data_IF_693034049166
#
_entry.id   IF_693034049166
#
_cell.length_a   1.000
_cell.length_b   1.000
_cell.length_c   1.000
_cell.angle_alpha   90.00
_cell.angle_beta   90.00
_cell.angle_gamma   90.00
#
_symmetry.space_group_name_H-M   'P 1'
#
loop_
_entity.id
_entity.type
_entity.pdbx_description
1 polymer ?
#
# COMPACT_ATOMS: atom_id res chain seq x y z
N UNK A 1 -9.35 32.00 58.49
CA UNK A 1 -10.59 32.28 57.21
C UNK A 1 -9.68 32.41 56.56
N UNK A 2 -9.38 31.47 55.16
CA UNK A 2 -8.78 32.06 54.10
C UNK A 2 -9.05 31.29 52.82
N UNK A 3 -9.84 31.49 52.00
CA UNK A 3 -10.62 30.78 51.04
C UNK A 3 -9.27 30.07 49.95
N UNK A 4 -9.89 28.81 49.58
CA UNK A 4 -9.51 28.20 48.42
C UNK A 4 -10.96 27.39 47.78
N UNK A 5 -11.02 28.23 46.86
CA UNK A 5 -11.75 27.72 45.25
C UNK A 5 -11.12 26.36 44.87
N UNK A 6 -11.56 25.30 44.73
CA UNK A 6 -11.70 24.62 43.60
C UNK A 6 -12.67 24.45 43.07
N UNK A 7 -13.39 25.24 42.19
CA UNK A 7 -14.68 24.89 41.32
C UNK A 7 -14.69 23.77 40.63
N UNK A 8 -15.61 22.62 41.43
CA UNK A 8 -16.13 22.06 40.20
C UNK A 8 -16.66 22.23 39.56
N UNK A 9 -15.61 22.22 37.91
CA UNK A 9 -16.12 22.77 36.80
C UNK A 9 -16.04 21.40 36.18
N UNK A 10 -17.44 21.09 35.32
CA UNK A 10 -18.10 20.66 34.57
C UNK A 10 -17.51 18.81 34.17
N UNK A 11 -18.56 18.14 34.03
CA UNK A 11 -18.73 16.94 33.25
C UNK A 11 -18.83 17.59 31.87
N UNK A 12 -17.73 17.31 31.07
CA UNK A 12 -18.03 18.05 29.87
C UNK A 12 -17.69 16.49 28.75
N UNK A 13 -18.72 16.03 28.54
CA UNK A 13 -19.62 15.55 27.41
C UNK A 13 -18.55 15.03 26.25
N UNK A 14 -18.14 13.82 26.74
CA UNK A 14 -17.81 12.44 26.15
C UNK A 14 -19.19 12.25 24.54
N UNK A 15 -18.54 13.66 23.72
CA UNK A 15 -19.02 12.96 22.54
C UNK A 15 -18.36 13.83 21.87
N UNK A 16 -17.45 13.48 21.32
CA UNK A 16 -16.24 14.04 20.58
C UNK A 16 -16.58 13.69 18.74
N UNK A 17 -18.05 14.33 18.45
CA UNK A 17 -18.11 13.69 17.33
C UNK A 17 -17.16 14.28 15.94
N UNK A 18 -15.92 13.87 15.40
CA UNK A 18 -15.11 13.87 15.01
C UNK A 18 -14.93 14.04 13.87
N UNK A 19 -16.21 14.94 13.49
CA UNK A 19 -16.56 14.60 12.30
C UNK A 19 -16.43 16.13 12.33
N UNK A 20 -15.27 16.52 10.94
CA UNK A 20 -14.62 17.38 10.13
C UNK A 20 -15.62 18.33 9.53
N UNK A 21 -15.85 19.85 10.10
CA UNK A 21 -16.70 20.26 8.78
C UNK A 21 -16.29 20.38 7.11
N UNK A 22 -17.18 20.52 6.63
CA UNK A 22 -16.46 20.65 4.82
C UNK A 22 -15.89 21.58 5.06
N UNK A 23 -15.63 22.81 5.58
CA UNK A 23 -15.01 23.85 5.25
C UNK A 23 -13.57 23.40 6.18
N UNK A 24 -13.72 23.11 6.79
CA UNK A 24 -12.10 22.20 7.38
C UNK A 24 -11.38 21.10 6.33
N UNK A 25 -12.30 20.47 5.92
CA UNK A 25 -11.73 19.65 5.21
C UNK A 25 -11.27 20.19 3.84
N UNK A 26 -11.90 20.99 3.34
CA UNK A 26 -10.94 21.86 2.02
C UNK A 26 -9.66 22.48 1.97
N UNK A 27 -9.80 23.36 3.50
CA UNK A 27 -8.65 23.61 4.16
C UNK A 27 -7.58 22.62 4.66
N UNK A 28 -8.06 21.39 4.26
CA UNK A 28 -6.65 20.41 5.05
C UNK A 28 -6.41 20.31 3.13
N UNK A 29 -7.27 19.83 2.64
CA UNK A 29 -6.61 19.81 0.88
C UNK A 29 -6.42 20.56 0.32
N UNK A 30 -6.55 21.78 0.88
CA UNK A 30 -5.50 23.20 0.15
C UNK A 30 -3.98 22.82 0.49
N UNK A 31 -3.62 22.49 1.78
CA UNK A 31 -2.90 21.85 2.47
C UNK A 31 -1.82 20.63 1.99
N UNK A 32 -2.34 19.90 1.26
CA UNK A 32 -1.93 18.63 1.22
C UNK A 32 -1.09 18.17 0.16
N UNK A 33 0.38 17.96 0.90
CA UNK A 33 1.24 17.91 -0.49
C UNK A 33 1.24 16.01 -0.84
N UNK A 34 0.28 15.05 -0.41
CA UNK A 34 0.18 14.08 -0.29
C UNK A 34 1.23 13.02 -0.88
N UNK A 35 1.46 13.09 -2.24
CA UNK A 35 2.33 12.23 -2.93
C UNK A 35 3.97 12.75 -2.19
N UNK A 36 4.39 14.08 -1.98
CA UNK A 36 5.38 14.82 -1.47
C UNK A 36 6.08 14.10 0.07
N UNK A 37 4.64 14.24 0.90
CA UNK A 37 4.64 13.70 2.60
C UNK A 37 4.57 12.46 2.30
N UNK A 38 4.03 11.78 1.75
CA UNK A 38 4.09 10.32 1.58
C UNK A 38 5.84 9.85 1.08
N UNK A 39 6.60 10.79 0.48
CA UNK A 39 7.88 9.95 0.23
C UNK A 39 8.87 10.41 0.95
N UNK A 40 8.25 11.81 1.85
CA UNK A 40 9.24 12.09 2.84
C UNK A 40 9.56 11.28 4.21
N UNK A 41 8.22 10.18 4.37
CA UNK A 41 7.98 9.26 5.55
C UNK A 41 8.75 8.12 4.63
N UNK A 42 8.85 7.77 3.33
CA UNK A 42 9.09 6.53 2.60
C UNK A 42 10.42 6.81 2.90
N UNK A 43 11.40 7.91 2.58
CA UNK A 43 12.59 7.88 2.96
C UNK A 43 13.11 7.78 4.16
N UNK A 44 12.07 8.77 4.50
CA UNK A 44 12.79 8.51 6.24
C UNK A 44 12.44 6.96 6.71
N UNK A 45 11.59 6.40 6.95
CA UNK A 45 11.63 5.05 7.50
C UNK A 45 12.28 3.53 6.80
N UNK A 46 12.36 4.28 5.38
CA UNK A 46 12.49 3.03 4.24
C UNK A 46 13.60 3.86 3.19
N UNK A 47 14.75 4.36 3.39
CA UNK A 47 15.58 5.02 2.16
C UNK A 47 15.71 4.17 1.27
N UNK A 48 15.90 2.55 1.64
CA UNK A 48 16.66 2.00 0.57
C UNK A 48 15.53 1.22 -0.14
N UNK A 49 14.31 1.41 0.33
CA UNK A 49 13.17 0.99 -0.61
C UNK A 49 13.50 0.46 -1.88
N UNK A 50 13.41 2.00 -2.63
CA UNK A 50 13.65 1.53 -4.62
C UNK A 50 14.62 0.35 -4.46
N UNK A 51 15.46 0.40 -4.26
CA UNK A 51 16.73 -0.09 -4.42
C UNK A 51 16.18 -1.54 -4.03
N UNK A 52 15.63 -1.96 -3.18
CA UNK A 52 15.24 -3.04 -2.79
C UNK A 52 14.64 -3.68 -3.09
N UNK A 53 13.39 -2.99 -4.00
CA UNK A 53 12.58 -3.93 -5.11
C UNK A 53 13.39 -4.06 -6.38
N UNK A 54 14.16 -2.87 -6.44
CA UNK A 54 15.31 -3.28 -7.76
C UNK A 54 16.11 -4.24 -7.73
N UNK A 55 16.36 -5.19 -6.19
CA UNK A 55 17.16 -6.13 -5.84
C UNK A 55 16.60 -7.67 -5.99
N UNK A 56 14.94 -7.38 -6.50
CA UNK A 56 14.35 -8.88 -6.42
C UNK A 56 14.57 -9.42 -7.50
N UNK A 57 14.92 -11.13 -7.88
CA UNK A 57 15.24 -11.73 -8.80
C UNK A 57 14.30 -11.18 -9.62
N UNK A 58 14.23 -10.95 -11.08
CA UNK A 58 13.81 -10.76 -12.41
C UNK A 58 13.55 -12.23 -12.66
N UNK A 59 12.34 -12.93 -12.94
CA UNK A 59 12.06 -14.05 -13.68
C UNK A 59 11.77 -14.03 -14.99
N UNK A 60 11.84 -12.92 -15.17
CA UNK A 60 11.23 -12.65 -16.87
C UNK A 60 12.83 -12.64 -17.71
N UNK A 61 13.04 -13.20 -19.14
CA UNK A 61 14.08 -13.22 -19.88
C UNK A 61 14.61 -11.79 -19.89
N UNK A 62 15.35 -11.58 -19.82
CA UNK A 62 16.14 -9.96 -19.93
C UNK A 62 16.20 -9.61 -21.10
N UNK A 63 16.17 -9.94 -21.97
CA UNK A 63 16.73 -9.64 -23.49
C UNK A 63 14.99 -9.14 -23.97
N UNK A 64 13.86 -9.66 -23.46
CA UNK A 64 12.58 -8.96 -24.06
C UNK A 64 11.57 -7.99 -22.93
N UNK A 65 12.76 -7.85 -21.77
CA UNK A 65 12.23 -6.55 -20.80
C UNK A 65 12.79 -5.29 -20.98
N UNK A 66 12.00 -4.15 -20.64
CA UNK A 66 12.79 -2.66 -20.62
C UNK A 66 12.58 -1.90 -19.67
N UNK A 67 11.54 -2.56 -18.33
CA UNK A 67 11.14 -2.21 -17.26
C UNK A 67 12.02 -3.14 -16.03
N UNK A 68 13.16 -2.47 -15.16
CA UNK A 68 13.03 -2.83 -13.94
C UNK A 68 12.17 -3.20 -13.03
N UNK A 69 12.93 -4.33 -12.18
CA UNK A 69 11.24 -4.69 -11.04
C UNK A 69 11.42 -3.94 -9.91
N UNK A 70 12.12 -2.89 -10.16
CA UNK A 70 11.81 -1.85 -9.23
C UNK A 70 10.48 -0.71 -9.28
N UNK A 71 10.47 -0.85 -10.92
CA UNK A 71 9.39 -0.30 -11.28
C UNK A 71 7.84 -0.25 -10.97
N UNK A 72 7.86 -1.58 -11.82
CA UNK A 72 7.00 -2.60 -11.90
C UNK A 72 6.37 -2.86 -10.33
N UNK A 73 7.48 -3.07 -9.38
CA UNK A 73 6.62 -3.55 -8.16
C UNK A 73 6.27 -1.89 -7.33
N UNK A 74 6.96 -0.80 -7.63
CA UNK A 74 6.69 0.91 -6.59
C UNK A 74 5.72 0.51 -7.25
N UNK A 75 5.11 0.72 -8.74
CA UNK A 75 4.02 1.10 -9.06
C UNK A 75 2.36 0.79 -8.60
N UNK A 76 2.96 -0.70 -8.31
CA UNK A 76 1.80 -1.59 -7.70
C UNK A 76 1.89 -0.80 -6.37
N UNK A 77 2.87 -0.52 -5.35
CA UNK A 77 2.58 0.19 -4.47
C UNK A 77 2.04 1.49 -4.35
N UNK A 78 2.25 2.72 -5.29
CA UNK A 78 1.92 3.64 -5.48
C UNK A 78 0.59 3.16 -5.63
N UNK A 79 -0.26 2.53 -6.58
CA UNK A 79 -1.50 2.26 -6.47
C UNK A 79 -2.24 1.50 -5.58
N UNK A 80 -1.56 0.79 -4.73
CA UNK A 80 -2.32 0.95 -3.25
C UNK A 80 -2.50 1.75 -2.69
N UNK A 81 -1.35 2.65 -2.52
CA UNK A 81 -1.21 3.71 -1.56
C UNK A 81 -2.32 4.91 -1.72
N UNK A 82 -2.54 4.56 -3.26
CA UNK A 82 -4.16 6.30 -4.03
C UNK A 82 -5.09 5.30 -3.92
N UNK A 83 -5.11 4.16 -3.62
CA UNK A 83 -6.54 2.82 -3.28
C UNK A 83 -7.46 3.04 -4.90
N UNK A 84 -6.58 2.74 -5.92
CA UNK A 84 -6.85 2.25 -7.11
C UNK A 84 -6.95 0.86 -6.98
N UNK A 85 -8.59 0.32 -7.07
CA UNK A 85 -9.32 -0.97 -6.60
C UNK A 85 -8.69 -1.80 -8.16
N UNK A 86 -8.93 -1.20 -9.01
CA UNK A 86 -8.89 -1.89 -10.72
C UNK A 86 -7.60 -1.78 -11.11
N UNK A 87 -6.42 -2.81 -11.79
CA UNK A 87 -5.44 -2.65 -12.54
C UNK A 87 -5.34 -1.48 -14.19
N UNK A 88 -7.02 -1.94 -14.82
CA UNK A 88 -7.35 -0.94 -15.86
C UNK A 88 -7.43 0.23 -14.84
N UNK A 89 -7.96 0.92 -13.78
CA UNK A 89 -8.13 2.26 -13.66
C UNK A 89 -6.63 2.99 -13.01
N UNK A 90 -5.55 2.20 -12.81
CA UNK A 90 -4.39 2.85 -12.66
C UNK A 90 -3.66 2.81 -14.14
N UNK A 91 -3.56 2.14 -15.08
CA UNK A 91 -3.28 2.60 -16.30
C UNK A 91 -4.19 3.89 -16.35
N UNK A 92 -5.12 4.12 -16.42
CA UNK A 92 -5.82 5.61 -16.64
C UNK A 92 -5.07 6.62 -15.96
N UNK A 93 -5.00 6.23 -14.84
CA UNK A 93 -4.66 7.14 -13.67
C UNK A 93 -3.40 7.71 -13.72
N UNK A 94 -2.52 6.37 -14.12
CA UNK A 94 -1.32 7.05 -14.26
C UNK A 94 -0.64 7.42 -15.49
N UNK A 95 -1.81 7.17 -16.84
CA UNK A 95 -1.03 8.03 -18.35
C UNK A 95 -1.12 9.41 -17.97
N UNK A 96 -1.80 10.08 -16.75
CA UNK A 96 -1.63 11.70 -16.65
C UNK A 96 -0.75 12.09 -17.11
N UNK A 97 -0.41 13.04 -17.29
CA UNK A 97 0.94 13.87 -17.93
C UNK A 97 2.04 14.03 -17.24
N UNK A 98 1.86 14.36 -15.69
CA UNK A 98 3.05 14.29 -14.74
C UNK A 98 3.39 13.18 -14.28
N UNK A 99 2.79 11.85 -14.32
CA UNK A 99 3.07 10.67 -13.37
C UNK A 99 4.26 9.80 -14.10
N UNK A 100 4.48 9.83 -15.38
CA UNK A 100 5.95 9.68 -16.03
C UNK A 100 6.98 10.18 -15.51
N UNK A 101 7.14 11.37 -15.46
CA UNK A 101 8.32 12.21 -14.79
C UNK A 101 8.71 11.93 -13.12
N UNK A 102 7.33 11.85 -13.10
CA UNK A 102 7.10 11.48 -11.28
C UNK A 102 7.35 10.44 -10.52
N UNK A 103 7.28 9.59 -11.60
CA UNK A 103 8.08 7.71 -11.61
C UNK A 103 9.46 7.98 -11.74
N UNK A 104 10.06 8.50 -12.84
CA UNK A 104 11.49 8.86 -12.78
C UNK A 104 12.34 8.83 -11.98
N UNK A 105 11.80 10.60 -10.82
CA UNK A 105 12.30 10.88 -9.84
C UNK A 105 12.33 9.98 -8.65
N UNK A 106 11.11 9.46 -8.26
CA UNK A 106 10.95 8.82 -6.96
C UNK A 106 11.86 7.20 -7.35
N UNK A 107 11.71 6.66 -8.32
CA UNK A 107 12.64 5.72 -8.34
C UNK A 107 14.29 5.73 -9.01
N UNK A 108 14.35 6.91 -9.32
CA UNK A 108 15.86 7.10 -9.86
C UNK A 108 16.34 6.82 -11.08
N UNK A 109 15.11 6.20 -11.92
CA UNK A 109 16.00 5.79 -13.27
C UNK A 109 15.04 6.35 -14.50
N UNK A 110 15.76 6.62 -15.39
CA UNK A 110 14.72 6.76 -16.86
C UNK A 110 13.90 5.34 -17.03
N UNK A 111 12.95 5.45 -17.51
CA UNK A 111 12.05 4.81 -18.12
C UNK A 111 11.32 5.20 -19.75
N UNK A 112 11.00 4.37 -20.59
CA UNK A 112 10.59 4.80 -21.45
C UNK A 112 8.86 5.15 -21.70
N UNK A 113 8.10 4.28 -20.66
CA UNK A 113 6.91 5.36 -20.34
C UNK A 113 6.54 4.63 -18.96
N UNK A 114 5.41 4.98 -18.47
CA UNK A 114 4.53 4.29 -17.34
C UNK A 114 4.28 2.64 -17.63
N UNK A 115 5.07 1.65 -17.12
CA UNK A 115 4.16 0.06 -17.73
C UNK A 115 3.03 -0.27 -17.70
N UNK A 116 2.57 -1.25 -19.04
CA UNK A 116 1.19 -1.40 -18.92
C UNK A 116 0.63 -2.39 -17.89
N UNK A 117 -0.41 -2.49 -17.15
CA UNK A 117 -0.95 -3.12 -16.38
C UNK A 117 -0.78 -5.05 -17.00
N UNK A 118 -0.80 -5.09 -17.75
CA UNK A 118 -0.71 -6.08 -18.22
C UNK A 118 0.98 -6.56 -17.72
N UNK A 119 1.67 -5.71 -18.11
CA UNK A 119 3.28 -6.41 -18.07
C UNK A 119 3.66 -6.54 -16.58
N UNK A 120 3.12 -5.65 -15.93
CA UNK A 120 2.79 -5.65 -14.31
C UNK A 120 2.04 -7.29 -13.61
N UNK A 121 1.32 -7.58 -14.74
CA UNK A 121 0.81 -9.07 -13.87
C UNK A 121 1.62 -10.10 -14.30
N UNK A 122 2.13 -10.14 -15.66
CA UNK A 122 2.75 -11.34 -16.56
C UNK A 122 4.00 -10.95 -15.54
N UNK A 123 4.75 -10.25 -14.84
CA UNK A 123 5.63 -10.28 -14.10
C UNK A 123 5.47 -10.66 -12.91
N UNK A 124 4.17 -10.53 -12.18
CA UNK A 124 4.32 -10.55 -11.13
C UNK A 124 3.83 -12.41 -10.44
N UNK A 125 2.74 -12.89 -12.09
CA UNK A 125 2.46 -14.35 -12.11
C UNK A 125 3.52 -15.08 -11.76
N UNK A 126 4.85 -15.03 -12.71
CA UNK A 126 5.82 -15.69 -12.36
C UNK A 126 7.28 -15.63 -11.42
N UNK A 127 6.76 -14.05 -10.75
CA UNK A 127 7.46 -13.73 -9.48
C UNK A 127 7.62 -14.62 -8.08
N UNK A 128 8.72 -15.00 -7.75
CA UNK A 128 8.33 -16.35 -6.33
C UNK A 128 8.09 -15.06 -4.70
N UNK A 129 6.92 -15.19 -4.64
CA UNK A 129 6.53 -14.54 -2.98
C UNK A 129 7.13 -14.46 -2.21
N UNK A 130 8.58 -15.37 -1.94
CA UNK A 130 9.23 -15.36 -1.06
C UNK A 130 10.48 -13.88 -1.44
N UNK A 131 10.49 -13.30 -2.44
CA UNK A 131 10.80 -11.96 -2.85
C UNK A 131 10.72 -11.02 -2.15
N UNK A 132 8.79 -10.96 -2.11
CA UNK A 132 8.47 -9.65 -1.65
C UNK A 132 8.24 -9.93 0.03
N UNK A 133 8.20 -11.31 0.05
CA UNK A 133 8.10 -11.52 2.07
C UNK A 133 9.48 -11.00 2.68
N UNK A 134 10.61 -11.43 1.97
CA UNK A 134 11.70 -10.58 2.24
C UNK A 134 11.79 -9.46 2.58
N UNK A 135 11.11 -9.06 2.07
CA UNK A 135 11.16 -6.55 1.92
C UNK A 135 10.00 -7.21 3.20
N UNK A 136 9.04 -7.34 2.80
CA UNK A 136 8.21 -7.24 4.11
C UNK A 136 8.71 -7.42 5.71
N UNK A 137 9.62 -8.37 5.77
CA UNK A 137 10.24 -9.06 7.09
C UNK A 137 11.41 -7.85 7.52
N UNK A 138 12.13 -7.50 6.33
CA UNK A 138 13.07 -6.00 6.35
C UNK A 138 12.50 -4.86 6.74
N UNK A 139 11.08 -4.63 5.84
CA UNK A 139 10.58 -3.24 6.98
C UNK A 139 9.94 -3.55 8.22
N UNK A 140 9.86 -4.50 8.29
CA UNK A 140 8.84 -5.28 9.96
C UNK A 140 10.32 -4.70 10.87
N UNK A 141 11.06 -5.80 10.52
CA UNK A 141 12.67 -5.57 11.60
C UNK A 141 13.33 -4.03 11.95
N UNK A 142 12.88 -3.40 10.60
CA UNK A 142 13.40 -1.89 10.63
C UNK A 142 12.54 -1.13 11.27
N UNK A 143 11.32 -1.18 11.62
CA UNK A 143 10.07 -0.16 12.49
C UNK A 143 10.41 -0.58 14.03
N UNK A 144 10.47 -1.97 14.13
CA UNK A 144 10.75 -2.81 15.50
C UNK A 144 12.41 -1.76 15.92
N UNK A 145 13.39 -2.04 15.10
CA UNK A 145 14.38 -1.45 15.25
C UNK A 145 14.49 0.21 15.82
N UNK A 146 13.86 1.13 14.82
CA UNK A 146 13.81 2.60 15.08
C UNK A 146 12.94 2.50 16.47
N UNK A 147 12.76 1.52 17.05
CA UNK A 147 11.12 2.09 17.87
C UNK A 147 9.89 2.78 17.66
N UNK A 148 9.67 2.68 16.40
CA UNK A 148 8.41 3.11 15.79
C UNK A 148 6.90 3.01 16.47
N UNK A 149 7.18 1.97 16.85
CA UNK A 149 6.13 0.97 17.74
C UNK A 149 6.49 1.70 19.44
N UNK A 150 6.55 1.89 19.79
CA UNK A 150 7.42 2.69 21.69
C UNK A 150 5.94 3.12 22.42
N UNK A 151 5.73 4.05 21.78
CA UNK A 151 4.10 4.55 22.03
C UNK A 151 3.29 3.94 22.20
N UNK A 152 2.88 2.60 21.01
CA UNK A 152 1.95 2.29 21.48
C UNK A 152 1.94 0.72 22.29
N UNK A 153 3.13 1.00 23.61
CA UNK A 153 2.79 -0.20 24.86
C UNK A 153 2.13 0.08 25.33
N UNK A 154 1.64 -0.75 26.40
CA UNK A 154 0.75 -0.57 27.65
C UNK A 154 1.26 0.11 28.64
N UNK A 155 0.41 0.40 29.49
CA UNK A 155 1.23 0.85 30.44
C UNK A 155 2.06 -0.42 31.40
N UNK A 156 3.30 -0.38 31.88
CA UNK A 156 4.20 -1.45 32.87
C UNK A 156 5.05 -1.66 30.88
N UNK A 157 4.86 -1.23 29.96
CA UNK A 157 5.93 -1.59 28.81
C UNK A 157 6.05 -2.68 27.61
N UNK A 158 4.95 -3.23 28.34
CA UNK A 158 3.84 -4.45 27.41
C UNK A 158 3.77 -4.64 25.51
N UNK A 159 3.97 -5.23 25.08
CA UNK A 159 3.86 -5.46 23.52
C UNK A 159 2.15 -6.16 23.49
N UNK A 160 1.47 -5.27 22.49
CA UNK A 160 0.42 -5.94 22.22
C UNK A 160 0.37 -6.79 20.48
N UNK A 161 0.28 -7.64 20.78
CA UNK A 161 0.21 -8.58 19.56
C UNK A 161 -1.46 -8.92 18.67
N UNK A 162 -1.58 -8.62 17.84
CA UNK A 162 -2.91 -9.03 17.50
C UNK A 162 -2.71 -9.95 15.97
N UNK A 163 -3.32 -11.11 16.55
CA UNK A 163 -3.43 -12.34 15.84
C UNK A 163 -4.20 -12.86 14.99
N UNK A 164 -4.69 -12.47 13.87
CA UNK A 164 -5.56 -12.23 12.80
C UNK A 164 -5.86 -13.83 11.76
N UNK A 165 -6.40 -14.26 11.78
CA UNK A 165 -6.17 -15.58 11.12
C UNK A 165 -7.03 -15.63 9.87
N UNK A 166 -6.67 -15.25 8.66
CA UNK A 166 -7.16 -14.85 7.82
C UNK A 166 -6.41 -15.72 6.33
N UNK A 167 -7.26 -16.91 5.85
CA UNK A 167 -6.61 -17.70 4.98
C UNK A 167 -7.30 -17.43 3.32
N UNK A 168 -6.54 -17.08 2.46
CA UNK A 168 -6.79 -17.14 1.01
C UNK A 168 -6.49 -18.55 0.47
N UNK A 169 -8.13 -19.34 0.47
CA UNK A 169 -8.17 -20.62 -0.51
C UNK A 169 -8.31 -20.27 -2.28
N UNK A 170 -7.05 -20.92 -2.73
CA UNK A 170 -7.50 -20.88 -3.86
C UNK A 170 -7.79 -22.27 -4.73
N UNK A 171 -8.76 -22.85 -5.33
CA UNK A 171 -8.98 -23.87 -5.93
C UNK A 171 -9.05 -24.31 -7.67
N UNK A 172 -8.17 -24.56 -8.09
CA UNK A 172 -8.42 -24.77 -9.74
C UNK A 172 -9.52 -25.23 -9.98
N UNK A 173 -9.78 -26.18 -9.43
CA UNK A 173 -11.38 -27.36 -9.65
C UNK A 173 -12.18 -27.24 -7.85
N UNK A 174 -13.42 -27.72 -8.61
CA UNK A 174 -14.39 -27.76 -7.68
C UNK A 174 -13.81 -28.67 -5.82
N UNK A 175 -13.15 -28.00 -4.93
CA UNK A 175 -13.17 -28.41 -3.40
C UNK A 175 -14.27 -29.36 -2.79
N UNK A 176 -15.44 -29.14 -2.67
CA UNK A 176 -16.75 -29.22 -2.65
C UNK A 176 -17.90 -29.09 -2.84
N UNK A 177 -19.00 -29.44 -2.42
CA UNK A 177 -20.21 -28.76 -3.22
C UNK A 177 -20.82 -27.79 -2.58
N UNK A 178 -20.19 -27.42 -1.96
CA UNK A 178 -20.40 -25.55 -1.24
C UNK A 178 -19.54 -25.23 -1.64
N UNK A 179 -18.58 -25.15 -2.86
CA UNK A 179 -17.56 -24.04 -3.54
C UNK A 179 -18.75 -23.45 -4.49
N UNK A 180 -18.61 -22.03 -4.41
CA UNK A 180 -18.89 -20.83 -5.36
C UNK A 180 -18.18 -21.14 -6.38
N UNK A 181 -19.03 -21.51 -7.69
CA UNK A 181 -18.85 -21.50 -8.74
C UNK A 181 -19.46 -20.50 -9.67
N UNK A 182 -18.38 -19.74 -10.38
CA UNK A 182 -18.90 -18.94 -11.17
C UNK A 182 -19.17 -19.54 -13.15
N UNK A 183 -20.22 -19.96 -13.97
CA UNK A 183 -20.23 -20.35 -14.85
C UNK A 183 -20.10 -19.23 -15.81
N UNK A 184 -19.29 -19.28 -16.18
CA UNK A 184 -18.83 -18.58 -17.47
C UNK A 184 -19.49 -18.75 -19.00
N UNK A 185 -20.76 -18.16 -19.64
CA UNK A 185 -20.71 -18.37 -20.69
C UNK A 185 -20.47 -17.55 -22.16
N UNK A 186 -19.96 -17.71 -23.02
CA UNK A 186 -19.36 -17.23 -24.28
C UNK A 186 -20.38 -16.29 -24.82
N UNK A 187 -20.41 -15.97 -25.87
CA UNK A 187 -21.30 -14.82 -26.65
C UNK A 187 -22.19 -16.10 -27.82
N UNK A 188 -20.97 -17.29 -27.43
CA UNK A 188 -21.61 -18.60 -28.53
C UNK A 188 -22.75 -19.78 -27.51
N UNK A 189 -23.17 -19.20 -26.50
CA UNK A 189 -23.88 -20.02 -25.41
C UNK A 189 -22.73 -21.42 -25.20
N UNK A 190 -21.70 -21.31 -25.17
CA UNK A 190 -20.87 -22.88 -24.58
C UNK A 190 -20.36 -22.35 -23.27
N UNK A 191 -20.66 -23.25 -22.33
CA UNK A 191 -19.89 -23.34 -20.75
C UNK A 191 -18.62 -23.12 -20.86
N UNK A 192 -17.96 -22.45 -20.58
CA UNK A 192 -16.22 -22.10 -19.95
C UNK A 192 -16.09 -22.60 -18.92
#
# INVERSE_FOLDING_TARGET
MVKYKKTFTQRMNFTMSNTLTRDKKRKLQEKDKGIIDFVKIQNHMFPDLIKRLGSVQDPRHQSYTIYGTDTLLYLVVLKNIFSLHTMRGMNDWFYDGNCHKNLEKLTGNEIPDIPHYDTINDFLEVLSPDELDEIRIEMVKRLIRSKSFYPSRLPGGQWILIMDGTGLHHFEERHCENCLVKEIIDKEGKKK
#
